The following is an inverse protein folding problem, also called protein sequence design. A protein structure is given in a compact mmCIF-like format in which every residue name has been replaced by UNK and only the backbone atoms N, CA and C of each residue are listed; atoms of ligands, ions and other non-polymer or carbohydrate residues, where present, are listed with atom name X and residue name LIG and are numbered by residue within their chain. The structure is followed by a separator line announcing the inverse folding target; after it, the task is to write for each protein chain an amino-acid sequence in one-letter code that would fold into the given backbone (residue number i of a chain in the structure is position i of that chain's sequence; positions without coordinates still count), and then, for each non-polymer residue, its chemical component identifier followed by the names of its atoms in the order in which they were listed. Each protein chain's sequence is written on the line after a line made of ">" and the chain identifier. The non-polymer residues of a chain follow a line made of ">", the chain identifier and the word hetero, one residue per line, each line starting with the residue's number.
data_IF_538940583530
#
_entry.id   IF_538940583530
#
_cell.length_a   1.000
_cell.length_b   1.000
_cell.length_c   1.000
_cell.angle_alpha   90.00
_cell.angle_beta   90.00
_cell.angle_gamma   90.00
#
_symmetry.space_group_name_H-M   'P 1'
#
loop_
_entity.id
_entity.type
_entity.pdbx_description
1 polymer ?
#
# COMPACT_ATOMS: atom_id res chain seq x y z
N UNK A 1 -53.10 41.53 -26.26
CA UNK A 1 -53.21 39.79 -26.11
C UNK A 1 -51.99 39.34 -26.38
N UNK A 2 -51.17 39.33 -27.06
CA UNK A 2 -49.90 38.89 -27.80
C UNK A 2 -48.76 38.61 -26.40
N UNK A 3 -48.72 39.89 -25.81
CA UNK A 3 -47.70 39.60 -24.94
C UNK A 3 -47.73 38.86 -23.97
N UNK A 4 -49.63 38.43 -23.23
CA UNK A 4 -49.88 37.75 -21.83
C UNK A 4 -49.37 36.33 -22.84
N UNK A 5 -49.66 36.11 -23.59
CA UNK A 5 -49.28 34.50 -24.22
C UNK A 5 -48.19 34.04 -24.41
N UNK A 6 -47.16 35.13 -24.89
CA UNK A 6 -45.91 34.86 -24.87
C UNK A 6 -45.22 34.43 -22.97
N UNK A 7 -45.88 35.54 -22.19
CA UNK A 7 -45.28 35.01 -21.13
C UNK A 7 -45.96 33.86 -20.11
N UNK A 8 -47.13 33.34 -20.92
CA UNK A 8 -47.72 32.38 -20.21
C UNK A 8 -47.18 30.78 -21.39
N UNK A 9 -46.53 30.81 -21.88
CA UNK A 9 -45.66 30.32 -23.02
C UNK A 9 -44.91 29.75 -22.01
N UNK A 10 -43.60 31.21 -21.97
CA UNK A 10 -42.44 31.06 -21.54
C UNK A 10 -42.56 30.66 -19.60
N UNK A 11 -43.35 30.83 -19.37
CA UNK A 11 -43.74 30.35 -18.11
C UNK A 11 -44.23 28.34 -17.42
N UNK A 12 -44.39 28.56 -18.61
CA UNK A 12 -44.81 27.08 -18.73
C UNK A 12 -43.89 26.09 -19.43
N UNK A 13 -42.88 26.56 -20.71
CA UNK A 13 -41.80 26.19 -20.88
C UNK A 13 -40.74 26.29 -19.42
N UNK A 14 -40.58 27.13 -18.33
CA UNK A 14 -39.70 26.88 -17.69
C UNK A 14 -40.16 25.62 -16.25
N UNK A 15 -41.33 25.64 -16.36
CA UNK A 15 -42.11 24.40 -15.43
C UNK A 15 -41.93 23.27 -15.92
N UNK A 16 -42.06 23.05 -17.44
CA UNK A 16 -41.80 21.56 -17.90
C UNK A 16 -40.09 21.46 -18.01
N UNK A 17 -39.54 22.38 -17.67
CA UNK A 17 -37.94 21.93 -17.63
C UNK A 17 -37.32 21.88 -16.08
N UNK A 18 -38.30 22.40 -15.33
CA UNK A 18 -38.10 22.24 -13.61
C UNK A 18 -38.78 20.93 -13.21
N UNK A 19 -39.46 20.76 -13.88
CA UNK A 19 -39.83 19.14 -13.32
C UNK A 19 -39.78 17.90 -14.18
N UNK A 20 -38.50 17.94 -15.09
CA UNK A 20 -38.53 16.91 -15.53
C UNK A 20 -37.23 15.97 -14.65
N UNK A 21 -37.77 14.95 -14.37
CA UNK A 21 -36.43 14.57 -13.29
C UNK A 21 -34.97 14.10 -14.00
N UNK A 22 -34.17 14.95 -13.57
CA UNK A 22 -32.89 15.32 -13.95
C UNK A 22 -31.92 13.65 -13.56
N UNK A 23 -32.48 12.97 -14.66
CA UNK A 23 -30.99 11.99 -15.28
C UNK A 23 -30.39 12.13 -15.81
N UNK A 24 -29.73 13.63 -16.08
CA UNK A 24 -28.53 13.72 -16.67
C UNK A 24 -27.46 12.68 -15.31
N UNK A 25 -27.42 11.67 -15.19
CA UNK A 25 -26.35 11.57 -15.06
C UNK A 25 -24.85 11.26 -15.80
N UNK A 26 -24.90 12.39 -16.47
CA UNK A 26 -23.28 12.90 -16.56
C UNK A 26 -22.75 12.88 -15.51
N UNK A 27 -22.59 12.17 -14.48
CA UNK A 27 -21.57 11.94 -13.88
C UNK A 27 -20.01 11.80 -14.46
N UNK A 28 -19.23 12.94 -14.61
CA UNK A 28 -18.11 12.00 -14.86
C UNK A 28 -17.84 11.30 -14.20
N UNK A 29 -17.17 10.56 -14.43
CA UNK A 29 -16.48 8.91 -13.76
C UNK A 29 -15.22 10.13 -13.30
N UNK A 30 -15.44 10.17 -12.08
CA UNK A 30 -13.59 10.64 -11.44
C UNK A 30 -13.22 10.12 -12.78
N UNK A 31 -11.88 10.40 -13.39
CA UNK A 31 -10.98 10.23 -13.91
C UNK A 31 -10.04 10.28 -12.76
N UNK A 32 -9.82 8.59 -11.93
CA UNK A 32 -8.66 8.88 -11.23
C UNK A 32 -7.54 9.21 -11.36
N UNK A 33 -7.20 10.47 -10.67
CA UNK A 33 -5.71 10.92 -11.07
C UNK A 33 -4.62 10.31 -10.88
N UNK A 34 -4.03 9.66 -11.29
CA UNK A 34 -2.41 8.77 -11.45
C UNK A 34 -1.88 9.67 -10.01
N UNK A 35 -1.16 10.98 -9.87
CA UNK A 35 -1.66 11.73 -8.83
C UNK A 35 -1.31 10.85 -7.16
N UNK A 36 -2.16 10.42 -7.10
CA UNK A 36 -2.56 9.64 -5.95
C UNK A 36 -0.72 8.14 -6.13
N UNK A 37 -0.77 7.71 -7.49
CA UNK A 37 -0.12 6.38 -7.38
C UNK A 37 1.38 7.45 -7.26
N UNK A 38 1.40 7.93 -8.01
CA UNK A 38 2.78 8.83 -7.60
C UNK A 38 3.12 9.27 -6.28
N UNK A 39 2.50 9.97 -5.77
CA UNK A 39 2.87 10.03 -4.01
C UNK A 39 3.23 8.38 -3.18
N UNK A 40 2.23 7.63 -3.74
CA UNK A 40 2.45 6.48 -3.39
C UNK A 40 4.37 5.63 -3.44
N UNK A 41 4.26 5.71 -4.66
CA UNK A 41 5.46 5.42 -5.74
C UNK A 41 6.80 6.85 -4.67
N UNK A 42 6.73 7.53 -4.45
CA UNK A 42 7.11 8.59 -3.55
C UNK A 42 7.64 8.27 -2.30
N UNK A 43 6.72 7.93 -1.55
CA UNK A 43 6.92 7.04 -0.27
C UNK A 43 7.40 5.88 -0.29
N UNK A 44 7.32 5.07 -1.17
CA UNK A 44 7.98 3.81 -0.99
C UNK A 44 9.52 3.78 -1.33
N UNK A 45 9.79 5.25 -1.89
CA UNK A 45 11.10 5.55 -2.14
C UNK A 45 11.74 5.80 -1.24
N UNK A 46 11.44 6.64 -0.58
CA UNK A 46 11.61 7.58 0.90
C UNK A 46 11.86 6.56 1.66
N UNK A 47 10.98 5.44 2.05
CA UNK A 47 10.84 4.74 3.06
C UNK A 47 11.85 3.43 2.98
N UNK A 48 12.18 3.24 1.52
CA UNK A 48 13.64 2.03 1.22
C UNK A 48 14.43 2.58 0.57
N UNK A 49 15.04 4.24 1.09
CA UNK A 49 16.15 4.74 1.31
C UNK A 49 16.48 4.75 2.79
N UNK A 50 15.32 4.90 3.86
CA UNK A 50 15.57 4.33 5.20
C UNK A 50 15.96 3.11 5.52
N UNK A 51 15.16 2.05 5.20
CA UNK A 51 15.74 1.19 5.10
C UNK A 51 17.08 0.58 4.15
N UNK A 52 17.84 1.19 3.24
CA UNK A 52 18.82 0.93 3.59
C UNK A 52 20.53 1.74 4.52
N UNK A 53 19.69 2.72 5.42
CA UNK A 53 20.31 3.04 6.40
C UNK A 53 20.51 2.25 7.21
N UNK A 54 19.37 1.51 8.18
CA UNK A 54 19.35 0.34 8.63
C UNK A 54 20.26 -0.89 8.30
N UNK A 55 20.41 -1.56 7.23
CA UNK A 55 20.83 -2.08 6.21
C UNK A 55 22.43 -2.17 6.42
N UNK A 56 22.81 -0.82 6.51
CA UNK A 56 24.15 -0.06 6.67
C UNK A 56 24.34 -0.36 8.04
N UNK A 57 24.05 -0.03 9.05
CA UNK A 57 23.91 0.08 10.75
C UNK A 57 23.99 -1.34 11.08
N UNK A 58 23.18 -2.37 10.49
CA UNK A 58 23.72 -3.78 11.42
C UNK A 58 24.77 -4.10 10.03
N UNK A 59 24.89 -3.99 9.17
CA UNK A 59 26.09 -4.82 8.68
C UNK A 59 27.47 -3.92 8.96
N UNK A 60 27.19 -2.51 9.35
CA UNK A 60 28.43 -2.51 10.35
C UNK A 60 28.75 -2.68 11.74
N UNK A 61 27.47 -2.91 12.67
CA UNK A 61 27.05 -3.70 13.84
C UNK A 61 27.76 -5.40 13.75
N UNK A 62 27.30 -5.84 12.44
CA UNK A 62 28.28 -7.55 12.45
C UNK A 62 29.62 -7.12 12.05
N UNK A 63 29.88 -6.67 11.54
CA UNK A 63 31.35 -6.25 11.40
C UNK A 63 32.11 -6.19 12.45
N UNK A 64 31.59 -4.83 13.43
CA UNK A 64 32.47 -5.04 14.51
C UNK A 64 32.37 -6.22 15.66
N UNK A 65 30.75 -7.22 15.16
CA UNK A 65 31.18 -8.59 16.20
C UNK A 65 32.14 -9.51 15.53
N UNK A 66 32.21 -9.79 14.46
CA UNK A 66 33.05 -10.72 13.99
C UNK A 66 34.58 -10.64 14.88
N UNK A 67 35.01 -10.06 15.50
CA UNK A 67 35.98 -9.68 16.07
C UNK A 67 35.66 -9.91 17.66
N UNK A 68 35.28 -10.17 18.60
CA UNK A 68 34.55 -10.63 19.49
C UNK A 68 33.89 -12.11 19.85
N UNK A 69 34.89 -13.06 19.95
CA UNK A 69 33.90 -13.95 21.05
C UNK A 69 33.46 -13.95 21.98
N UNK A 70 32.42 -13.95 22.36
CA UNK A 70 30.95 -13.96 23.26
C UNK A 70 30.35 -12.72 23.73
N UNK A 71 29.49 -12.38 23.03
CA UNK A 71 28.14 -12.09 24.01
C UNK A 71 26.89 -12.54 22.71
N UNK A 72 26.54 -13.94 23.54
CA UNK A 72 24.84 -14.70 23.18
C UNK A 72 23.88 -13.37 22.54
N UNK A 73 23.30 -12.42 23.65
CA UNK A 73 22.87 -11.85 23.32
C UNK A 73 22.86 -10.66 22.63
N UNK A 74 24.08 -9.97 21.94
CA UNK A 74 24.65 -8.83 20.94
C UNK A 74 24.33 -9.91 19.48
N UNK A 75 24.33 -11.24 19.46
CA UNK A 75 24.17 -12.10 18.15
C UNK A 75 22.83 -12.13 17.85
N UNK A 76 21.84 -12.47 19.22
CA UNK A 76 20.26 -12.52 19.28
C UNK A 76 19.78 -11.25 18.74
N UNK A 77 20.42 -10.21 19.12
CA UNK A 77 20.10 -9.03 18.73
C UNK A 77 20.35 -8.40 17.61
N UNK A 78 21.38 -8.60 17.04
CA UNK A 78 21.46 -8.84 15.45
C UNK A 78 20.73 -9.52 14.43
N UNK A 79 20.61 -10.99 14.96
CA UNK A 79 19.30 -11.69 14.11
C UNK A 79 18.58 -11.29 14.10
N UNK A 80 18.26 -10.75 15.24
CA UNK A 80 16.60 -10.31 15.16
C UNK A 80 16.25 -8.51 14.39
N UNK A 81 17.69 -7.85 14.64
CA UNK A 81 17.45 -6.58 13.38
C UNK A 81 17.51 -6.87 11.76
N UNK A 82 18.31 -7.73 11.80
CA UNK A 82 18.46 -9.15 10.50
C UNK A 82 17.31 -9.62 9.85
N UNK A 83 16.51 -10.00 10.30
CA UNK A 83 15.47 -10.21 10.06
C UNK A 83 14.63 -9.67 9.87
N UNK A 84 14.04 -8.25 10.65
CA UNK A 84 13.16 -7.57 10.34
C UNK A 84 13.81 -6.76 9.10
N UNK A 85 15.13 -6.40 8.41
CA UNK A 85 15.51 -6.07 7.68
C UNK A 85 15.50 -6.53 6.35
N UNK A 86 15.28 -7.70 6.45
CA UNK A 86 14.68 -8.83 5.75
C UNK A 86 13.43 -8.81 5.14
N UNK A 87 12.46 -8.85 6.13
CA UNK A 87 11.30 -8.96 6.27
C UNK A 87 10.45 -7.64 5.24
N UNK A 88 11.22 -6.29 5.85
CA UNK A 88 10.87 -4.74 5.17
C UNK A 88 11.22 -5.32 3.82
N UNK A 89 12.93 -5.53 3.64
CA UNK A 89 13.04 -5.41 1.86
C UNK A 89 12.02 -6.42 1.06
N UNK A 90 11.56 -7.61 2.17
CA UNK A 90 10.45 -8.56 1.39
C UNK A 90 9.02 -7.57 0.71
N UNK A 91 8.72 -6.60 2.07
CA UNK A 91 7.33 -5.78 1.48
C UNK A 91 7.71 -5.33 0.47
N UNK A 92 8.73 -4.32 0.71
CA UNK A 92 9.13 -3.25 -0.16
C UNK A 92 9.22 -3.73 -1.90
N UNK A 93 9.71 -4.93 -1.67
CA UNK A 93 9.88 -5.89 -3.00
C UNK A 93 8.51 -6.55 -4.14
N UNK A 94 7.80 -6.83 -2.79
CA UNK A 94 6.62 -7.16 -2.93
C UNK A 94 5.51 -5.68 -3.34
N UNK A 95 5.58 -4.81 -2.93
CA UNK A 95 4.69 -3.84 -3.06
C UNK A 95 5.27 -2.91 -4.75
N UNK A 96 6.41 -3.23 -4.93
CA UNK A 96 6.93 -1.87 -6.20
C UNK A 96 7.06 -3.27 -7.25
N UNK A 97 6.88 -4.48 -7.11
CA UNK A 97 6.87 -5.35 -8.07
C UNK A 97 5.03 -5.71 -8.45
N UNK A 98 4.93 -6.45 -7.58
CA UNK A 98 3.10 -6.83 -7.56
C UNK A 98 2.27 -6.19 -7.32
N UNK A 99 2.42 -4.72 -6.86
CA UNK A 99 1.22 -4.12 -6.53
C UNK A 99 1.43 -3.34 -7.84
N UNK A 100 2.04 -2.79 -8.34
CA UNK A 100 2.17 -2.28 -9.55
C UNK A 100 1.47 -3.01 -10.61
N UNK A 101 1.69 -4.55 -11.14
CA UNK A 101 1.39 -5.40 -11.42
C UNK A 101 -0.18 -5.32 -11.38
N UNK A 102 -0.86 -5.63 -10.64
CA UNK A 102 -1.99 -5.95 -10.30
C UNK A 102 -2.74 -4.58 -10.37
N UNK A 103 -2.59 -3.51 -10.25
CA UNK A 103 -2.73 -2.41 -10.26
C UNK A 103 -3.08 -1.57 -11.70
N UNK A 104 -1.82 -2.14 -12.80
CA UNK A 104 -2.12 -1.74 -14.48
C UNK A 104 -2.67 -2.60 -14.60
N UNK A 105 -3.59 -4.00 -14.36
CA UNK A 105 -4.09 -4.65 -15.19
C UNK A 105 -5.66 -4.49 -15.39
N UNK A 106 -6.08 -4.45 -16.21
CA UNK A 106 -7.44 -4.04 -17.31
C UNK A 106 -8.35 -4.97 -16.43
N UNK A 107 -8.23 -6.26 -15.40
CA UNK A 107 -9.01 -6.61 -14.90
C UNK A 107 -9.55 -6.39 -13.42
N UNK A 108 -8.39 -5.23 -13.10
CA UNK A 108 -8.87 -4.53 -11.68
C UNK A 108 -10.39 -2.72 -11.79
N UNK A 109 -10.66 -3.02 -11.31
CA UNK A 109 -11.92 -2.14 -11.09
C UNK A 109 -11.52 -0.88 -10.27
N UNK A 110 -11.36 0.72 -10.71
CA UNK A 110 -11.28 1.52 -10.18
C UNK A 110 -11.40 1.66 -8.50
N UNK A 111 -12.68 1.08 -8.14
CA UNK A 111 -12.83 1.16 -6.83
C UNK A 111 -12.27 0.83 -6.29
N UNK A 112 -11.50 -1.07 -6.89
CA UNK A 112 -10.75 -1.67 -6.21
C UNK A 112 -9.34 -1.33 -6.30
N UNK A 113 -9.08 -0.25 -7.32
CA UNK A 113 -7.43 0.55 -6.54
C UNK A 113 -7.72 0.95 -5.82
N UNK A 114 -8.41 1.84 -5.45
CA UNK A 114 -8.47 2.76 -4.20
C UNK A 114 -8.31 1.83 -2.62
N UNK A 115 -9.08 0.67 -2.78
CA UNK A 115 -9.18 -0.19 -1.79
C UNK A 115 -8.29 -0.96 -1.48
N UNK A 116 -7.19 -1.64 -2.87
CA UNK A 116 -6.00 -2.23 -2.49
C UNK A 116 -4.63 -1.50 -2.09
N UNK A 117 -4.91 -0.43 -3.10
CA UNK A 117 -3.95 1.47 -2.69
C UNK A 117 -3.83 1.35 -0.55
N UNK A 118 -4.83 1.20 -0.39
CA UNK A 118 -5.24 2.07 1.25
C UNK A 118 -4.75 0.60 2.02
N UNK A 119 -5.32 -0.40 1.64
CA UNK A 119 -4.52 -1.29 2.47
C UNK A 119 -2.50 -2.01 2.25
N UNK A 120 -2.55 -1.73 1.24
CA UNK A 120 -1.17 -1.86 0.99
C UNK A 120 -0.28 -0.60 1.76
N UNK A 121 -0.63 0.57 1.83
CA UNK A 121 -0.15 2.03 1.71
C UNK A 121 -0.52 1.48 4.21
N UNK A 122 -1.25 1.05 4.41
CA UNK A 122 -1.48 0.31 5.60
C UNK A 122 -0.42 -0.21 6.18
N UNK A 123 -0.29 -1.12 5.79
CA UNK A 123 1.16 -2.41 5.94
C UNK A 123 2.16 -1.39 6.03
N UNK A 124 2.48 -0.90 4.73
CA UNK A 124 3.93 0.33 4.19
C UNK A 124 4.13 1.28 5.75
N UNK A 125 3.23 1.66 5.95
CA UNK A 125 3.06 3.16 6.81
C UNK A 125 3.82 1.99 8.56
N UNK A 126 3.00 1.24 8.46
CA UNK A 126 3.25 0.15 10.11
C UNK A 126 4.58 -0.21 9.71
N UNK A 127 4.95 -0.56 8.67
CA UNK A 127 6.29 -1.32 8.25
C UNK A 127 7.71 -0.56 8.32
N UNK A 128 6.72 0.92 8.26
CA UNK A 128 8.14 2.35 8.27
C UNK A 128 8.36 2.68 9.78
N UNK A 129 7.31 2.55 10.46
CA UNK A 129 7.26 3.12 11.93
C UNK A 129 8.15 2.39 12.51
N UNK A 130 8.34 0.89 12.17
CA UNK A 130 8.56 -0.31 13.10
C UNK A 130 10.18 -0.15 12.97
N UNK A 131 10.71 0.19 11.56
CA UNK A 131 12.13 0.64 11.28
C UNK A 131 12.61 2.09 12.19
N UNK A 132 11.54 2.60 11.96
CA UNK A 132 12.22 4.14 12.84
C UNK A 132 12.36 4.03 14.04
N UNK A 133 11.05 2.95 14.59
CA UNK A 133 11.68 2.70 16.27
C UNK A 133 12.57 1.83 16.78
N UNK A 134 12.68 1.09 15.46
CA UNK A 134 14.48 0.28 15.78
C UNK A 134 15.66 0.62 15.28
N UNK A 135 15.92 1.89 14.80
CA UNK A 135 16.37 2.56 14.48
C UNK A 135 16.48 3.34 15.69
N UNK A 136 15.71 4.13 16.37
CA UNK A 136 15.78 5.12 17.48
C UNK A 136 16.63 3.79 18.61
N UNK A 137 15.86 2.66 18.77
CA UNK A 137 16.87 1.67 19.87
C UNK A 137 17.74 1.83 19.80
N UNK A 138 18.43 1.26 18.28
CA UNK A 138 20.24 1.11 18.07
C UNK A 138 20.77 1.90 17.93
N UNK A 139 20.19 3.54 17.66
CA UNK A 139 21.31 4.71 18.04
C UNK A 139 21.35 5.63 19.25
N UNK A 140 19.83 5.74 20.38
CA UNK A 140 19.93 6.39 21.38
C UNK A 140 20.62 5.55 22.84
N UNK A 141 21.22 6.05 23.30
CA UNK A 141 21.36 5.67 25.11
C UNK A 141 19.98 6.55 25.39
N UNK A 142 19.13 7.03 25.02
CA UNK A 142 18.23 7.93 25.61
C UNK A 142 17.51 7.36 25.93
N UNK A 143 16.55 6.36 25.50
CA UNK A 143 15.98 5.70 26.12
C UNK A 143 16.46 4.63 27.33
N UNK A 144 15.79 4.87 28.45
CA UNK A 144 15.84 4.27 29.24
C UNK A 144 15.79 2.79 29.15
N UNK A 145 15.56 2.48 28.45
CA UNK A 145 15.33 0.45 28.94
C UNK A 145 16.51 0.16 29.27
N UNK A 146 16.21 -1.16 29.74
CA UNK A 146 17.45 -2.14 30.22
C UNK A 146 17.62 -2.94 28.94
N UNK A 147 18.72 -3.93 28.21
CA UNK A 147 18.96 -4.55 27.17
C UNK A 147 18.06 -5.40 27.22
N UNK A 148 17.91 -6.12 27.60
CA UNK A 148 16.40 -7.48 28.00
C UNK A 148 15.03 -6.39 27.43
N UNK A 149 14.95 -5.40 27.66
CA UNK A 149 13.95 -4.59 27.34
C UNK A 149 13.86 -4.46 25.90
N UNK A 150 14.92 -3.42 25.23
CA UNK A 150 14.83 -3.37 23.98
C UNK A 150 14.83 -4.48 23.53
N UNK A 151 15.68 -5.74 23.73
CA UNK A 151 15.28 -7.14 22.82
C UNK A 151 14.09 -7.60 23.00
N UNK A 152 12.79 -7.74 24.00
CA UNK A 152 11.87 -7.63 23.63
C UNK A 152 11.02 -7.57 22.96
N UNK A 153 11.35 -5.29 22.95
CA UNK A 153 10.85 -4.49 21.72
C UNK A 153 11.39 -4.92 20.21
N UNK A 154 12.25 -5.49 19.95
CA UNK A 154 13.23 -5.91 18.81
C UNK A 154 12.41 -7.03 18.14
N UNK A 155 12.16 -8.38 19.59
CA UNK A 155 11.49 -9.43 18.82
C UNK A 155 10.07 -9.24 18.70
N UNK A 156 9.41 -8.47 19.72
CA UNK A 156 7.98 -7.94 18.87
C UNK A 156 7.88 -7.41 17.31
N UNK A 157 8.61 -6.48 17.01
CA UNK A 157 8.57 -5.87 15.61
C UNK A 157 8.87 -6.90 14.64
N UNK A 158 9.66 -7.81 15.29
CA UNK A 158 10.20 -8.55 14.33
C UNK A 158 9.30 -10.04 14.05
N UNK A 159 8.47 -10.33 15.14
CA UNK A 159 7.19 -11.15 14.65
C UNK A 159 6.13 -10.44 14.16
N UNK A 160 6.08 -9.10 14.55
CA UNK A 160 4.95 -7.94 13.21
C UNK A 160 5.23 -7.82 12.45
N UNK A 161 6.75 -7.80 11.98
CA UNK A 161 6.99 -7.51 10.51
C UNK A 161 7.02 -9.19 9.70
N UNK A 162 6.81 -10.45 10.39
CA UNK A 162 6.56 -11.69 9.92
C UNK A 162 5.17 -11.59 9.18
N UNK A 163 4.29 -11.25 10.40
CA UNK A 163 2.74 -11.29 10.07
C UNK A 163 2.63 -10.66 8.96
N UNK A 164 2.82 -9.01 8.93
CA UNK A 164 2.71 -8.47 8.21
C UNK A 164 3.45 -9.11 6.19
N UNK A 165 4.19 -9.30 6.15
CA UNK A 165 5.14 -10.33 5.26
C UNK A 165 3.96 -11.01 4.83
N UNK A 166 3.58 -11.83 5.94
CA UNK A 166 2.56 -13.09 5.23
C UNK A 166 0.96 -12.85 5.30
N UNK A 167 0.72 -11.33 5.55
CA UNK A 167 -0.57 -10.95 5.03
C UNK A 167 -0.61 -9.92 3.55
N UNK A 168 0.84 -9.25 3.43
CA UNK A 168 0.84 -8.70 2.05
C UNK A 168 0.85 -10.00 0.93
N UNK A 169 1.74 -11.14 1.14
CA UNK A 169 1.37 -12.42 0.37
C UNK A 169 0.42 -12.78 0.26
N UNK A 170 -0.66 -12.69 1.05
CA UNK A 170 -1.81 -13.51 0.95
C UNK A 170 -2.57 -12.27 0.06
N UNK A 171 -2.62 -11.26 0.08
CA UNK A 171 -4.00 -10.45 -0.34
C UNK A 171 -3.28 -10.41 -1.74
N UNK A 172 -1.56 -10.18 -1.88
CA UNK A 172 -0.70 -10.35 -3.56
C UNK A 172 -1.83 -11.22 -4.25
N UNK A 173 -1.78 -12.45 -3.55
CA UNK A 173 -2.10 -13.69 -4.33
C UNK A 173 -4.05 -14.28 -4.54
N UNK A 174 -4.51 -13.54 -4.05
CA UNK A 174 -5.84 -13.19 -3.94
C UNK A 174 -6.04 -12.17 -4.97
N UNK A 175 -5.32 -10.77 -4.91
CA UNK A 175 -5.63 -10.21 -6.44
C UNK A 175 -5.39 -10.87 -7.92
N UNK A 176 -4.15 -11.61 -7.62
CA UNK A 176 -3.93 -12.60 -8.87
C UNK A 176 -5.01 -13.47 -9.06
N UNK A 177 -5.54 -14.13 -8.01
CA UNK A 177 -6.38 -14.98 -8.38
C UNK A 177 -7.81 -14.52 -8.73
N UNK A 178 -8.39 -13.28 -9.08
CA UNK A 178 -9.23 -12.38 -9.20
C UNK A 178 -8.91 -11.76 -10.35
N UNK A 179 -7.81 -11.12 -10.65
CA UNK A 179 -7.44 -11.22 -12.28
C UNK A 179 -7.49 -12.27 -13.26
N UNK A 180 -6.89 -13.24 -12.34
CA UNK A 180 -7.29 -14.63 -13.46
C UNK A 180 -8.10 -15.32 -13.99
N UNK A 181 -9.17 -14.87 -12.34
CA UNK A 181 -10.27 -15.35 -12.94
C UNK A 181 -11.52 -14.58 -13.92
N UNK A 182 -11.21 -13.34 -13.78
CA UNK A 182 -11.96 -12.09 -14.69
C UNK A 182 -11.18 -12.47 -16.02
N UNK A 183 -9.74 -12.97 -16.13
CA UNK A 183 -9.40 -12.88 -17.59
C UNK A 183 -10.05 -14.30 -18.21
N UNK A 184 -9.86 -14.81 -17.40
CA UNK A 184 -10.97 -16.65 -17.97
C UNK A 184 -12.35 -16.13 -18.24
N UNK A 185 -13.12 -14.99 -17.28
CA UNK A 185 -14.45 -14.64 -17.60
C UNK A 185 -14.44 -14.23 -18.98
N UNK A 186 -13.20 -12.78 -18.94
CA UNK A 186 -13.20 -12.02 -20.43
C UNK A 186 -13.29 -13.15 -21.80
N UNK A 187 -12.26 -14.25 -21.62
CA UNK A 187 -11.81 -15.15 -22.52
C UNK A 187 -12.87 -15.99 -23.01
N UNK A 188 -13.83 -16.68 -21.79
CA UNK A 188 -15.28 -17.41 -21.91
C UNK A 188 -16.21 -16.23 -22.88
N UNK A 189 -16.45 -14.87 -22.34
CA UNK A 189 -17.38 -14.31 -22.97
C UNK A 189 -17.30 -14.06 -24.46
N UNK A 190 -15.74 -13.57 -24.91
CA UNK A 190 -15.47 -13.56 -26.08
C UNK A 190 -15.59 -14.29 -27.22
N UNK A 191 -15.61 -15.68 -26.85
CA UNK A 191 -15.51 -16.94 -27.61
C UNK A 191 -16.50 -17.33 -28.39
N UNK A 192 -17.48 -16.54 -28.12
CA UNK A 192 -18.88 -16.61 -28.90
C UNK A 192 -19.60 -15.35 -29.98
N UNK A 193 -19.27 -14.61 -31.11
CA UNK A 193 -19.78 -14.42 -31.89
C UNK A 193 -19.41 -14.66 -33.23
N UNK A 194 -18.96 -16.18 -33.40
CA UNK A 194 -18.75 -16.71 -34.92
C UNK A 194 -19.50 -17.52 -35.27
N UNK A 195 -21.10 -17.63 -35.16
CA UNK A 195 -21.80 -18.40 -35.55
C UNK A 195 -22.94 -17.41 -36.93
#
# INVERSE_FOLDING_TARGET
>A
MKITIKKIVFTASLILALTMPGRATAQGIPVYDNVNFISFVKQLLEAGKQTANIIKTVKFLKKQKENIEKVSAAIEKLKAVQELIRNNKRLYDTVQGDLRDILNSPHIRADEVERISTSFNAILDQATEDLEFINEILSSDHLKLTDGERMRAIRAHQKESKEMVTEIERKTERYRDIIAFREMQDKINNRKTNY
#
